data_IF_838042292387
#
_entry.id   IF_838042292387
#
_cell.length_a   1.000
_cell.length_b   1.000
_cell.length_c   1.000
_cell.angle_alpha   90.00
_cell.angle_beta   90.00
_cell.angle_gamma   90.00
#
_symmetry.space_group_name_H-M   'P 1'
#
loop_
_entity.id
_entity.type
_entity.pdbx_description
1 polymer ?
#
# COMPACT_ATOMS: atom_id res chain seq x y z
N UNK A 1 -6.48 -10.22 4.26
CA UNK A 1 -5.81 -8.62 3.55
C UNK A 1 -5.18 -7.64 4.27
N UNK A 2 -4.24 -7.63 4.28
CA UNK A 2 -3.17 -6.19 4.43
C UNK A 2 -4.82 -5.10 4.74
N UNK A 3 -4.91 -4.28 5.88
CA UNK A 3 -5.57 -3.42 5.80
C UNK A 3 -4.92 -2.28 4.80
N UNK A 4 -5.66 -1.43 4.32
CA UNK A 4 -5.34 -0.39 3.48
C UNK A 4 -4.18 -0.84 2.21
N UNK A 5 -4.38 -1.61 2.13
CA UNK A 5 -3.83 -2.50 0.78
C UNK A 5 -3.67 -2.22 -0.59
N UNK A 6 -3.12 -1.79 -1.42
CA UNK A 6 -4.03 -2.37 -3.02
C UNK A 6 -4.85 -3.62 -3.21
N UNK A 7 -4.18 -4.82 -2.22
CA UNK A 7 -4.57 -5.80 -2.36
C UNK A 7 -6.44 -5.72 -1.73
N UNK A 8 -6.81 -4.63 -1.25
CA UNK A 8 -7.97 -5.01 -0.48
C UNK A 8 -8.68 -4.05 -1.15
N UNK A 9 -8.19 -2.85 -2.12
CA UNK A 9 -8.92 -1.88 -2.93
C UNK A 9 -8.93 -3.02 -3.99
N UNK A 10 -8.46 -3.71 -4.28
CA UNK A 10 -8.20 -4.49 -5.60
C UNK A 10 -9.81 -5.51 -5.63
N UNK A 11 -9.83 -5.41 -4.40
CA UNK A 11 -11.43 -6.31 -4.28
C UNK A 11 -13.07 -6.10 -3.78
N UNK A 12 -12.71 -4.62 -2.76
CA UNK A 12 -13.54 -3.79 -2.27
C UNK A 12 -13.49 -2.35 -2.76
N UNK A 13 -12.89 -1.82 -3.57
CA UNK A 13 -13.13 -0.47 -3.95
C UNK A 13 -14.17 -0.21 -5.05
N UNK A 14 -14.83 0.84 -5.29
CA UNK A 14 -15.78 1.17 -6.17
C UNK A 14 -15.31 0.71 -8.08
N UNK A 15 -13.70 0.93 -7.88
CA UNK A 15 -12.99 0.73 -8.97
C UNK A 15 -12.42 -0.67 -9.62
N UNK A 16 -13.17 -1.73 -8.31
CA UNK A 16 -12.44 -3.24 -8.34
C UNK A 16 -13.19 -3.44 -9.62
N UNK A 17 -12.50 -4.60 -10.29
CA UNK A 17 -13.19 -5.52 -11.58
C UNK A 17 -14.49 -6.10 -10.88
N UNK A 18 -15.27 -6.16 -12.41
CA UNK A 18 -16.73 -6.93 -11.99
C UNK A 18 -16.00 -8.42 -11.27
N UNK A 19 -14.83 -8.87 -12.22
CA UNK A 19 -14.91 -10.63 -11.52
C UNK A 19 -14.20 -10.19 -10.23
N UNK A 20 -13.21 -9.45 -9.96
CA UNK A 20 -12.74 -9.01 -8.37
C UNK A 20 -13.67 -8.67 -7.61
N UNK A 21 -14.74 -8.18 -7.81
CA UNK A 21 -16.20 -7.66 -6.95
C UNK A 21 -16.74 -9.04 -6.96
N UNK A 22 -17.01 -10.18 -7.61
CA UNK A 22 -17.63 -11.52 -7.81
C UNK A 22 -16.60 -12.29 -6.67
N UNK A 23 -15.68 -12.16 -7.00
CA UNK A 23 -14.50 -12.92 -6.11
C UNK A 23 -14.78 -12.68 -4.68
N UNK A 24 -14.52 -11.45 -4.21
CA UNK A 24 -15.03 -10.64 -3.12
C UNK A 24 -16.46 -11.47 -2.11
N UNK A 25 -17.38 -11.66 -3.07
CA UNK A 25 -18.46 -11.83 -2.53
C UNK A 25 -18.83 -13.20 -2.61
N UNK A 26 -17.92 -14.29 -3.16
CA UNK A 26 -17.89 -15.65 -2.82
C UNK A 26 -16.79 -16.12 -1.71
N UNK A 27 -15.92 -14.73 -0.98
CA UNK A 27 -15.41 -15.25 0.21
C UNK A 27 -16.91 -15.51 1.57
N UNK A 28 -16.35 -16.58 2.67
CA UNK A 28 -17.27 -16.41 3.45
C UNK A 28 -17.19 -14.96 4.08
N UNK A 29 -16.09 -14.89 4.62
CA UNK A 29 -15.68 -13.58 5.09
C UNK A 29 -14.05 -13.03 4.39
N UNK A 30 -13.94 -11.57 4.33
CA UNK A 30 -12.58 -11.00 4.24
C UNK A 30 -12.15 -10.42 5.19
N UNK A 31 -11.53 -11.15 5.84
CA UNK A 31 -10.63 -10.28 7.05
C UNK A 31 -9.53 -9.57 6.96
N UNK A 32 -9.34 -8.30 7.35
CA UNK A 32 -8.55 -7.62 7.52
C UNK A 32 -7.30 -7.66 8.79
N UNK A 33 -6.27 -7.57 8.43
CA UNK A 33 -5.12 -7.47 9.50
C UNK A 33 -4.07 -6.52 9.21
N UNK A 34 -3.20 -5.92 10.36
CA UNK A 34 -2.59 -4.79 10.47
C UNK A 34 -0.93 -5.17 9.63
N UNK A 35 -0.53 -6.25 9.49
CA UNK A 35 0.29 -6.47 8.77
C UNK A 35 0.39 -8.31 8.24
N UNK A 36 1.69 -8.63 7.55
CA UNK A 36 2.08 -9.62 6.97
C UNK A 36 1.66 -10.84 8.01
N UNK A 37 3.07 -10.46 9.09
CA UNK A 37 2.98 -11.67 9.85
C UNK A 37 1.80 -12.05 10.38
N UNK A 38 0.95 -11.21 10.87
CA UNK A 38 -0.44 -11.70 11.68
C UNK A 38 -1.32 -12.58 10.47
N UNK A 39 -0.93 -11.76 9.29
CA UNK A 39 -1.91 -12.42 8.14
C UNK A 39 -1.21 -14.37 7.94
N UNK A 40 0.05 -14.31 7.77
CA UNK A 40 0.56 -15.81 7.91
C UNK A 40 0.15 -16.78 9.32
N UNK A 41 0.07 -16.02 10.52
CA UNK A 41 -0.25 -16.38 11.29
C UNK A 41 -1.79 -17.39 11.01
N UNK A 42 -2.94 -16.71 10.60
CA UNK A 42 -3.78 -16.93 10.51
C UNK A 42 -3.97 -18.09 9.50
N UNK A 43 -3.06 -17.84 8.85
CA UNK A 43 -3.21 -19.17 7.39
C UNK A 43 -2.48 -20.31 8.07
N UNK A 44 -1.05 -19.98 9.08
CA UNK A 44 -0.83 -21.35 9.30
C UNK A 44 -1.66 -22.19 10.30
N UNK A 45 -2.29 -20.74 11.36
CA UNK A 45 -3.44 -22.06 12.15
C UNK A 45 -4.73 -22.39 11.81
N UNK A 46 -4.50 -21.89 10.67
CA UNK A 46 -6.02 -22.59 10.03
C UNK A 46 -7.31 -21.47 9.64
N UNK A 47 -7.02 -20.54 10.40
CA UNK A 47 -7.89 -19.09 10.82
C UNK A 47 -8.17 -18.73 9.23
N UNK A 48 -7.30 -18.70 8.54
CA UNK A 48 -7.85 -18.34 7.01
C UNK A 48 -7.27 -18.88 5.99
N UNK A 49 -8.23 -19.67 4.93
CA UNK A 49 -7.55 -20.59 3.56
C UNK A 49 -7.01 -20.16 2.63
N UNK A 50 -6.65 -18.75 2.82
CA UNK A 50 -5.97 -17.75 1.88
C UNK A 50 -5.67 -16.60 2.09
N UNK A 51 -4.32 -15.78 1.47
CA UNK A 51 -3.85 -14.40 1.54
C UNK A 51 -4.12 -13.88 0.28
N UNK A 52 -4.00 -12.90 0.21
CA UNK A 52 -4.04 -12.18 -0.79
C UNK A 52 -2.60 -10.72 -0.19
N UNK A 53 -1.55 -10.43 -1.30
CA UNK A 53 -1.10 -10.13 -1.02
C UNK A 53 0.10 -9.42 -2.24
N UNK A 54 1.21 -8.92 -1.86
CA UNK A 54 2.23 -8.47 -2.93
C UNK A 54 3.15 -9.46 -3.81
N UNK A 55 3.17 -9.92 -4.51
CA UNK A 55 4.45 -10.98 -5.26
C UNK A 55 5.21 -11.40 -4.96
N UNK A 56 6.07 -10.10 -4.57
CA UNK A 56 7.58 -10.07 -4.08
C UNK A 56 7.31 -10.34 -2.30
N UNK A 57 6.33 -9.89 -1.70
CA UNK A 57 6.62 -10.39 -0.18
C UNK A 57 6.32 -11.57 -0.31
N UNK A 58 5.15 -11.89 -1.10
CA UNK A 58 4.47 -13.54 -1.32
C UNK A 58 5.97 -14.52 -1.21
N UNK A 59 6.58 -14.45 -1.89
CA UNK A 59 8.15 -14.76 -2.49
C UNK A 59 9.05 -14.95 -1.47
N UNK A 60 9.00 -13.94 -0.80
CA UNK A 60 9.73 -13.80 0.25
C UNK A 60 9.50 -14.63 1.74
N UNK A 61 8.21 -14.29 2.12
CA UNK A 61 7.59 -15.10 2.81
C UNK A 61 7.79 -17.18 2.58
N UNK A 62 7.17 -16.70 1.76
CA UNK A 62 6.92 -18.50 1.47
C UNK A 62 8.42 -19.10 1.44
N UNK A 63 9.73 -18.29 0.89
CA UNK A 63 10.75 -18.88 0.84
C UNK A 63 11.56 -18.99 2.48
N UNK A 64 11.14 -17.64 3.15
CA UNK A 64 11.65 -17.37 4.75
C UNK A 64 10.95 -19.07 5.18
N UNK A 65 9.63 -18.89 5.30
CA UNK A 65 9.02 -20.01 6.07
C UNK A 65 9.20 -21.66 5.51
N UNK A 66 10.09 -21.66 4.66
CA UNK A 66 10.58 -22.88 4.39
C UNK A 66 9.41 -23.89 3.34
N UNK A 67 9.01 -22.94 2.51
CA UNK A 67 8.30 -23.61 1.60
C UNK A 67 6.71 -24.06 1.80
N UNK A 68 6.01 -23.54 2.86
CA UNK A 68 5.11 -24.49 3.51
C UNK A 68 3.77 -24.26 2.70
N UNK A 69 3.47 -23.18 1.92
CA UNK A 69 2.50 -22.25 1.25
C UNK A 69 2.75 -22.07 0.29
N UNK A 70 1.86 -22.37 -0.88
CA UNK A 70 1.71 -22.38 -2.56
C UNK A 70 1.14 -21.25 -3.19
N UNK A 71 1.97 -20.30 -3.96
CA UNK A 71 1.16 -19.19 -4.47
C UNK A 71 0.37 -20.10 -5.70
N UNK A 72 -0.51 -19.11 -5.73
CA UNK A 72 -1.76 -19.29 -6.73
C UNK A 72 -1.15 -18.75 -8.52
N UNK A 73 -1.74 -18.77 -9.15
CA UNK A 73 -1.91 -18.47 -10.47
C UNK A 73 -2.06 -17.07 -11.20
N UNK A 74 -3.42 -17.11 -10.39
CA UNK A 74 -3.98 -16.29 -10.48
C UNK A 74 -3.80 -14.97 -10.01
N UNK A 75 -4.27 -13.80 -10.50
CA UNK A 75 -4.05 -12.26 -10.04
C UNK A 75 -4.77 -11.63 -9.91
N UNK A 76 -5.29 -10.88 -8.79
CA UNK A 76 -5.96 -9.96 -8.65
C UNK A 76 -6.15 -8.57 -9.59
N UNK A 77 -4.49 -8.18 -9.49
CA UNK A 77 -3.77 -6.91 -9.98
C UNK A 77 -2.78 -7.21 -10.47
N UNK A 78 -2.47 -6.64 -11.58
CA UNK A 78 -1.36 -6.22 -11.40
C UNK A 78 -0.95 -4.33 -11.69
N UNK A 79 0.35 -3.77 -10.54
CA UNK A 79 1.07 -2.91 -10.35
C UNK A 79 1.96 -2.57 -10.90
N UNK A 80 2.88 -1.54 -11.59
CA UNK A 80 3.50 -0.87 -11.42
C UNK A 80 4.16 -0.06 -10.23
N UNK A 81 5.57 -0.61 -9.95
CA UNK A 81 6.12 0.15 -8.96
C UNK A 81 6.56 1.18 -9.54
N UNK A 82 6.66 2.61 -8.97
CA UNK A 82 8.03 3.84 -9.38
C UNK A 82 8.37 4.32 -8.57
N UNK A 83 9.78 4.62 -8.55
CA UNK A 83 10.78 5.53 -7.84
C UNK A 83 10.16 7.21 -7.59
N UNK A 84 9.66 7.81 -6.55
CA UNK A 84 9.29 9.17 -6.43
C UNK A 84 10.55 9.96 -5.56
N UNK A 85 10.70 11.20 -6.55
CA UNK A 85 11.56 12.04 -6.35
C UNK A 85 11.11 13.19 -6.15
N UNK A 86 11.81 14.24 -5.13
CA UNK A 86 11.19 15.37 -4.78
C UNK A 86 10.98 16.55 -5.73
N UNK A 87 9.73 16.96 -5.90
CA UNK A 87 9.58 17.80 -6.74
C UNK A 87 10.86 19.45 -7.22
N UNK A 88 10.79 19.14 -8.48
CA UNK A 88 11.63 19.60 -8.75
C UNK A 88 13.58 18.97 -8.85
N UNK A 89 13.75 17.82 -8.10
CA UNK A 89 14.79 17.07 -8.40
C UNK A 89 15.46 16.05 -9.60
N UNK A 90 15.19 17.22 -11.18
CA UNK A 90 15.49 16.12 -12.06
C UNK A 90 16.80 15.68 -12.48
N UNK A 91 17.53 16.13 -11.67
CA UNK A 91 19.27 15.83 -12.08
C UNK A 91 19.05 14.21 -11.57
N UNK A 92 18.69 14.21 -9.84
CA UNK A 92 19.03 13.05 -9.31
C UNK A 92 18.24 11.91 -9.98
N UNK A 93 16.71 12.04 -10.64
CA UNK A 93 15.51 11.63 -10.98
C UNK A 93 16.46 10.52 -12.24
N UNK A 94 16.99 11.93 -13.30
CA UNK A 94 17.68 11.25 -14.18
C UNK A 94 18.78 10.24 -14.18
N UNK A 95 19.66 10.64 -13.23
CA UNK A 95 21.10 10.16 -12.74
C UNK A 95 20.42 8.65 -12.39
N UNK A 96 19.49 8.16 -11.42
CA UNK A 96 18.83 6.92 -11.26
C UNK A 96 18.43 6.39 -12.42
N UNK A 97 17.38 6.80 -13.36
CA UNK A 97 16.53 6.36 -14.47
C UNK A 97 17.91 5.79 -15.31
N UNK A 98 18.78 6.82 -14.95
CA UNK A 98 19.69 6.34 -16.55
C UNK A 98 20.81 4.91 -15.56
N UNK A 99 21.23 5.20 -14.46
CA UNK A 99 21.74 3.84 -13.86
C UNK A 99 20.51 2.68 -14.22
N UNK A 100 19.35 2.75 -14.06
CA UNK A 100 18.26 1.40 -14.28
C UNK A 100 18.53 1.13 -15.86
N UNK A 101 18.27 1.85 -16.87
CA UNK A 101 18.17 1.76 -17.87
C UNK A 101 20.04 0.85 -18.29
N UNK A 102 21.33 1.56 -18.00
CA UNK A 102 22.81 0.59 -18.15
C UNK A 102 22.06 -0.49 -17.17
N UNK A 103 21.80 -0.60 -16.03
CA UNK A 103 21.86 -2.14 -15.62
C UNK A 103 21.18 -3.18 -16.51
N UNK A 104 19.21 -2.56 -17.12
CA UNK A 104 18.78 -3.12 -18.16
C UNK A 104 19.64 -3.68 -19.53
N UNK A 105 20.29 -2.80 -19.66
CA UNK A 105 21.27 -3.15 -21.07
C UNK A 105 22.24 -3.84 -20.50
N UNK A 106 23.30 -4.34 -19.37
CA UNK A 106 23.95 -5.23 -19.17
C UNK A 106 24.03 -6.45 -18.91
N UNK A 107 22.36 -6.23 -18.33
CA UNK A 107 21.58 -7.85 -17.63
C UNK A 107 21.80 -7.34 -16.11
N UNK A 108 22.35 -7.11 -15.66
CA UNK A 108 22.30 -6.91 -13.99
C UNK A 108 21.07 -6.99 -13.36
N UNK A 109 20.20 -5.68 -14.23
CA UNK A 109 18.93 -5.69 -13.35
C UNK A 109 18.08 -7.05 -13.30
N UNK A 110 18.33 -8.10 -14.66
CA UNK A 110 17.63 -9.22 -14.54
C UNK A 110 17.80 -10.10 -13.30
N UNK A 111 19.42 -10.05 -13.52
CA UNK A 111 20.02 -10.87 -12.70
C UNK A 111 19.64 -10.87 -11.22
N UNK A 112 19.27 -9.27 -11.00
CA UNK A 112 19.34 -8.83 -9.60
C UNK A 112 17.54 -9.85 -9.27
N UNK A 113 16.80 -9.62 -10.63
CA UNK A 113 15.12 -10.17 -10.27
C UNK A 113 15.09 -11.28 -10.26
N UNK A 114 16.02 -12.28 -10.95
CA UNK A 114 16.08 -13.82 -11.00
C UNK A 114 16.54 -13.79 -9.34
N UNK A 115 17.29 -13.22 -8.71
CA UNK A 115 17.49 -13.82 -6.99
C UNK A 115 16.93 -13.74 -6.52
N UNK A 116 15.44 -13.06 -6.31
CA UNK A 116 14.89 -12.53 -5.49
C UNK A 116 13.43 -13.17 -6.17
N UNK A 117 13.53 -13.73 -7.53
CA UNK A 117 12.30 -14.76 -8.15
C UNK A 117 11.10 -13.55 -8.46
N UNK A 118 11.39 -12.66 -9.28
CA UNK A 118 11.11 -11.45 -9.61
C UNK A 118 11.08 -11.34 -11.27
N UNK A 119 12.01 -12.19 -12.16
CA UNK A 119 12.37 -11.93 -13.12
C UNK A 119 10.75 -11.60 -14.55
N UNK A 120 9.89 -12.31 -14.11
CA UNK A 120 8.56 -12.31 -14.85
C UNK A 120 7.35 -11.07 -14.20
N UNK A 121 7.96 -9.98 -13.18
CA UNK A 121 7.62 -8.88 -12.33
C UNK A 121 8.07 -7.67 -13.17
N UNK A 122 9.54 -8.04 -13.84
CA UNK A 122 10.05 -6.99 -14.69
C UNK A 122 9.45 -6.37 -15.41
N UNK A 123 9.08 -5.30 -15.63
CA UNK A 123 8.20 -4.20 -16.23
C UNK A 123 9.58 -3.08 -17.03
N UNK A 124 10.61 -2.81 -16.64
CA UNK A 124 11.28 -1.74 -17.02
C UNK A 124 12.08 -2.11 -18.33
N UNK A 125 11.43 -0.65 -19.23
CA UNK A 125 11.87 -1.14 -20.83
C UNK A 125 12.87 0.17 -21.38
N UNK A 126 13.25 -0.25 -22.20
CA UNK A 126 14.40 0.79 -22.67
C UNK A 126 13.75 2.24 -23.29
N UNK A 127 12.75 1.74 -23.77
CA UNK A 127 11.78 2.78 -24.08
C UNK A 127 11.27 3.64 -23.59
N UNK A 128 10.93 3.48 -21.70
CA UNK A 128 10.56 4.07 -21.00
C UNK A 128 10.89 5.19 -20.53
N UNK A 129 10.82 6.35 -21.45
CA UNK A 129 11.02 7.97 -21.26
C UNK A 129 10.63 8.41 -19.84
N UNK A 130 11.25 9.34 -19.17
CA UNK A 130 11.10 10.43 -18.26
C UNK A 130 9.46 10.46 -18.58
N UNK A 131 9.07 10.80 -17.89
CA UNK A 131 7.63 11.21 -17.21
C UNK A 131 8.37 13.47 -16.97
N UNK A 132 7.93 14.03 -17.83
CA UNK A 132 8.63 15.41 -17.78
C UNK A 132 7.39 15.59 -16.72
N UNK A 133 8.03 16.26 -15.52
CA UNK A 133 6.92 16.90 -14.60
C UNK A 133 6.59 18.31 -14.65
N UNK A 134 7.57 18.93 -16.01
CA UNK A 134 6.92 20.26 -16.35
C UNK A 134 5.13 20.25 -17.25
N UNK A 135 5.06 18.86 -17.49
CA UNK A 135 3.54 18.76 -18.00
C UNK A 135 2.34 18.99 -16.93
N UNK A 136 2.82 18.37 -16.08
CA UNK A 136 1.96 18.90 -14.57
C UNK A 136 2.12 20.13 -14.46
N UNK A 137 1.28 21.16 -15.33
CA UNK A 137 0.75 22.47 -14.51
C UNK A 137 0.18 21.89 -13.54
N UNK A 138 0.29 21.01 -12.29
CA UNK A 138 0.11 21.96 -10.88
C UNK A 138 -0.37 23.03 -10.59
N UNK A 139 -1.71 23.19 -11.67
CA UNK A 139 -1.87 24.57 -11.34
C UNK A 139 -2.02 25.19 -9.85
N UNK A 140 -2.09 26.14 -9.07
CA UNK A 140 -2.06 26.83 -8.09
C UNK A 140 -3.61 25.95 -7.57
N UNK A 141 -4.50 25.73 -8.22
CA UNK A 141 -5.71 25.65 -7.57
C UNK A 141 -5.52 23.71 -7.21
N UNK A 142 -4.91 22.84 -8.14
CA UNK A 142 -4.83 21.51 -7.32
C UNK A 142 -3.91 21.52 -5.99
N UNK A 143 -3.14 22.36 -5.53
CA UNK A 143 -2.38 22.59 -5.19
C UNK A 143 -3.37 23.23 -3.40
N UNK A 144 -3.88 24.02 -3.68
CA UNK A 144 -5.01 24.83 -3.11
C UNK A 144 -6.38 23.38 -2.40
N UNK A 145 -6.80 22.86 -3.58
CA UNK A 145 -7.26 21.67 -3.15
C UNK A 145 -6.75 20.49 -2.63
N UNK A 146 -5.42 20.08 -2.86
CA UNK A 146 -5.04 19.22 -1.80
C UNK A 146 -4.90 19.78 -0.24
N UNK A 147 -4.63 20.95 -0.15
CA UNK A 147 -4.86 21.42 0.93
C UNK A 147 -5.82 21.45 1.48
N UNK A 148 -6.69 21.77 1.02
CA UNK A 148 -8.28 21.60 1.90
C UNK A 148 -8.71 20.69 1.98
N UNK A 149 -8.00 19.25 1.11
CA UNK A 149 -8.87 17.99 2.16
C UNK A 149 -7.92 17.49 2.94
N UNK A 150 -6.86 18.00 3.40
CA UNK A 150 -5.55 17.60 4.41
C UNK A 150 -6.59 18.31 5.20
N UNK A 151 -6.87 19.91 5.39
CA UNK A 151 -6.93 20.50 6.14
C UNK A 151 -8.61 20.21 6.48
N UNK A 152 -9.42 19.57 5.74
CA UNK A 152 -10.13 18.84 6.65
C UNK A 152 -10.80 17.26 7.28
N UNK A 153 -9.39 16.92 6.69
CA UNK A 153 -8.83 15.50 7.44
C UNK A 153 -8.26 15.84 8.80
N UNK A 154 -7.90 16.71 9.52
CA UNK A 154 -6.46 17.31 9.88
C UNK A 154 -7.81 17.97 11.13
N UNK A 155 -9.01 18.74 10.69
CA UNK A 155 -10.19 19.22 11.50
C UNK A 155 -10.84 18.55 11.95
N UNK A 156 -10.99 17.47 11.28
CA UNK A 156 -11.82 16.03 11.37
C UNK A 156 -11.59 15.33 12.91
N UNK A 157 -9.65 15.21 12.44
CA UNK A 157 -9.16 14.39 13.83
C UNK A 157 -9.04 15.51 15.08
N UNK A 158 -9.01 16.70 14.94
CA UNK A 158 -8.93 17.86 15.85
C UNK A 158 -10.70 17.76 16.75
N UNK A 159 -11.44 17.38 15.75
CA UNK A 159 -12.68 18.29 16.18
C UNK A 159 -13.22 16.76 17.09
N UNK A 160 -12.77 15.32 16.54
CA UNK A 160 -13.01 14.01 17.69
C UNK A 160 -11.90 14.17 18.90
N UNK A 161 -10.43 14.69 18.63
CA UNK A 161 -9.69 14.80 20.11
C UNK A 161 -10.60 15.59 21.09
N UNK A 162 -10.51 17.07 20.91
CA UNK A 162 -10.96 18.03 21.05
C UNK A 162 -13.17 17.41 22.16
N UNK A 163 -13.63 16.29 21.32
CA UNK A 163 -15.05 16.16 21.74
C UNK A 163 -14.10 15.21 23.11
N UNK A 164 -13.36 14.38 22.86
CA UNK A 164 -12.80 13.43 23.78
C UNK A 164 -12.40 13.74 25.02
N UNK A 165 -11.41 15.26 24.74
CA UNK A 165 -11.11 16.16 25.93
C UNK A 165 -12.11 16.73 26.85
N UNK A 166 -12.89 17.19 26.15
CA UNK A 166 -14.36 17.80 26.94
C UNK A 166 -15.09 16.82 27.50
N UNK A 167 -15.01 15.77 27.00
CA UNK A 167 -16.64 14.69 27.54
C UNK A 167 -15.17 14.27 29.01
N UNK A 168 -14.19 13.95 29.06
CA UNK A 168 -12.92 13.64 30.06
C UNK A 168 -13.08 14.77 31.27
N UNK A 169 -12.91 16.03 30.77
CA UNK A 169 -13.41 17.18 31.79
C UNK A 169 -14.55 17.27 32.38
N UNK A 170 -15.68 17.08 31.44
CA UNK A 170 -16.68 17.06 32.28
C UNK A 170 -17.00 15.71 33.10
N UNK A 171 -16.68 14.70 32.76
CA UNK A 171 -16.69 13.27 33.39
C UNK A 171 -15.90 13.20 34.93
N UNK A 172 -14.53 13.89 34.57
CA UNK A 172 -13.35 13.57 35.80
C UNK A 172 -13.88 14.83 36.92
N UNK A 173 -14.03 16.06 36.46
CA UNK A 173 -14.51 16.89 37.52
C UNK A 173 -15.55 16.42 38.58
N UNK A 174 -16.76 15.77 37.96
CA UNK A 174 -17.33 15.44 39.22
C UNK A 174 -17.34 14.30 39.68
N UNK A 175 -16.93 13.16 38.90
CA UNK A 175 -16.26 12.47 39.94
C UNK A 175 -14.68 12.11 41.28
N UNK A 176 -13.90 13.41 40.77
CA UNK A 176 -12.96 13.83 41.33
C UNK A 176 -13.91 13.99 43.13
N UNK A 177 -14.81 14.88 42.49
CA UNK A 177 -15.39 15.39 43.64
C UNK A 177 -16.31 14.88 44.58
N UNK A 178 -17.02 14.08 43.96
CA UNK A 178 -17.60 13.03 44.85
C UNK A 178 -16.25 11.76 45.33
N UNK A 179 -15.25 12.05 44.78
CA UNK A 179 -14.27 10.78 45.65
C UNK A 179 -13.28 11.98 46.89
N UNK A 180 -13.28 13.12 46.70
CA UNK A 180 -12.74 13.83 47.92
C UNK A 180 -13.77 14.29 48.78
N UNK A 181 -15.30 14.29 48.74
CA UNK A 181 -15.91 13.86 50.08
C UNK A 181 -16.62 13.45 50.46
#
# INVERSE_FOLDING_TARGET
VQADSSALAALTSDDATAENKKLAKSFAELQQVGDYNSAFMNLESGAVQAICMDIGVANYEIKSRGNKFKMLNDKLSTEKYAIGFQLGNIELRNEVQGALLEMLSDGTFEEIAKKWGLEESVCLSADDKYIDSTDTSTTNDDFWQQLGQITVQLLEGLLATLTIFVLTLLFSLPLGLLVAA
#
